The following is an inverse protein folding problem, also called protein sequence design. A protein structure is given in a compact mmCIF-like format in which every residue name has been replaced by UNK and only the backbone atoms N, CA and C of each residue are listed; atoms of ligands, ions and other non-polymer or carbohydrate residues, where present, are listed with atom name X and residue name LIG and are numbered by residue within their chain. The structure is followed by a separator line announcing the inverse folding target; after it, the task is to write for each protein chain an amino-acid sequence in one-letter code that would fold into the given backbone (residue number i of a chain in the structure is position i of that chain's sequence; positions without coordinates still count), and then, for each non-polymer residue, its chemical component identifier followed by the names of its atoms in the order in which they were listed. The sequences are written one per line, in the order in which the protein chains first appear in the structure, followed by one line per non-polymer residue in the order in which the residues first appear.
data_IF_728886172454
#
_entry.id   IF_728886172454
#
_cell.length_a   1.000
_cell.length_b   1.000
_cell.length_c   1.000
_cell.angle_alpha   90.00
_cell.angle_beta   90.00
_cell.angle_gamma   90.00
#
_symmetry.space_group_name_H-M   'P 1'
#
loop_
_entity.id
_entity.type
_entity.pdbx_description
1 polymer ?
#
# COMPACT_ATOMS: atom_id res chain seq x y z
N UNK A 1 29.09 22.78 -12.01
CA UNK A 1 28.32 22.28 -10.84
C UNK A 1 27.42 21.04 -11.11
N UNK A 2 26.59 21.59 -12.28
CA UNK A 2 25.08 20.17 -12.62
C UNK A 2 25.83 19.11 -13.14
N UNK A 3 26.93 19.59 -14.36
CA UNK A 3 27.48 18.05 -15.11
C UNK A 3 28.01 17.66 -13.90
N UNK A 4 28.66 17.92 -12.91
CA UNK A 4 29.45 16.72 -11.95
C UNK A 4 28.94 16.64 -11.11
N UNK A 5 27.45 16.70 -10.65
CA UNK A 5 26.31 15.73 -9.77
C UNK A 5 25.82 14.32 -10.91
N UNK A 6 26.07 15.18 -12.31
CA UNK A 6 25.22 14.11 -13.13
C UNK A 6 26.43 12.98 -13.37
N UNK A 7 27.42 13.41 -13.09
CA UNK A 7 28.92 12.24 -13.57
C UNK A 7 29.19 11.61 -12.24
N UNK A 8 28.91 12.01 -11.12
CA UNK A 8 28.88 11.07 -9.52
C UNK A 8 27.72 10.16 -9.57
N UNK A 9 26.46 10.63 -10.10
CA UNK A 9 25.23 9.50 -10.30
C UNK A 9 25.36 8.65 -10.72
N UNK A 10 26.01 8.35 -12.01
CA UNK A 10 26.04 7.43 -13.25
C UNK A 10 27.59 7.10 -12.61
N UNK A 11 28.55 7.64 -11.98
CA UNK A 11 29.85 6.57 -11.40
C UNK A 11 29.05 5.49 -10.21
N UNK A 12 28.50 6.09 -9.18
CA UNK A 12 27.46 5.32 -8.03
C UNK A 12 26.99 4.10 -8.52
N UNK A 13 25.76 4.51 -9.83
CA UNK A 13 25.33 3.79 -10.45
C UNK A 13 26.08 2.65 -10.89
N UNK A 14 27.29 2.86 -11.80
CA UNK A 14 27.73 1.65 -12.10
C UNK A 14 28.51 1.03 -11.02
N UNK A 15 29.06 1.49 -10.09
CA UNK A 15 29.45 0.25 -9.08
C UNK A 15 28.83 -0.22 -8.66
N UNK A 16 27.45 0.48 -8.29
CA UNK A 16 25.89 -0.40 -7.84
C UNK A 16 25.76 -1.65 -8.69
N UNK A 17 25.66 -1.50 -10.23
CA UNK A 17 25.58 -2.45 -11.04
C UNK A 17 26.40 -3.64 -10.95
N UNK A 18 27.87 -2.99 -10.58
CA UNK A 18 29.16 -4.23 -10.53
C UNK A 18 29.16 -5.11 -9.74
N UNK A 19 28.66 -4.35 -8.27
CA UNK A 19 28.77 -4.96 -7.04
C UNK A 19 27.24 -6.52 -6.81
N UNK A 20 26.43 -6.04 -7.70
CA UNK A 20 25.40 -6.75 -7.62
C UNK A 20 25.40 -7.94 -9.07
N UNK A 21 26.01 -7.39 -9.42
CA UNK A 21 26.62 -8.41 -10.79
C UNK A 21 27.32 -9.26 -10.01
N UNK A 22 28.47 -8.76 -9.34
CA UNK A 22 29.28 -9.70 -8.57
C UNK A 22 28.75 -10.59 -7.46
N UNK A 23 27.68 -10.33 -6.54
CA UNK A 23 26.89 -11.45 -5.64
C UNK A 23 26.21 -12.69 -6.39
N UNK A 24 25.50 -11.84 -7.40
CA UNK A 24 24.67 -12.60 -8.41
C UNK A 24 25.70 -13.86 -9.09
N UNK A 25 26.63 -13.57 -9.17
CA UNK A 25 27.64 -14.80 -10.48
C UNK A 25 28.33 -15.53 -8.82
N UNK A 26 28.25 -15.21 -7.80
CA UNK A 26 28.70 -16.00 -6.86
C UNK A 26 27.30 -16.83 -5.85
N UNK A 27 26.22 -16.23 -5.73
CA UNK A 27 25.02 -17.36 -5.81
C UNK A 27 24.88 -18.10 -6.95
N UNK A 28 24.85 -17.76 -8.41
CA UNK A 28 24.87 -18.73 -9.05
C UNK A 28 25.90 -19.93 -9.29
N UNK A 29 26.95 -19.80 -8.70
CA UNK A 29 28.37 -20.70 -8.38
C UNK A 29 27.70 -21.53 -7.28
N UNK A 30 27.60 -20.82 -6.47
CA UNK A 30 27.03 -21.89 -4.95
C UNK A 30 25.55 -22.70 -5.67
N UNK A 31 25.04 -22.58 -6.31
CA UNK A 31 23.73 -22.66 -6.37
C UNK A 31 22.81 -22.36 -5.60
N UNK A 32 22.99 -20.92 -4.70
CA UNK A 32 22.20 -20.56 -3.61
C UNK A 32 21.25 -19.82 -4.32
N UNK A 33 19.91 -20.54 -4.43
CA UNK A 33 18.73 -19.77 -4.34
C UNK A 33 18.42 -18.47 -4.01
N UNK A 34 18.17 -18.31 -2.63
CA UNK A 34 18.54 -17.45 -1.35
C UNK A 34 19.10 -16.11 -2.02
N UNK A 35 20.32 -15.94 -1.80
CA UNK A 35 21.51 -15.10 -2.03
C UNK A 35 21.07 -14.91 -3.62
N UNK A 36 20.54 -15.65 -4.72
CA UNK A 36 20.64 -15.19 -5.78
C UNK A 36 19.30 -14.19 -6.22
N UNK A 37 18.35 -14.72 -5.61
CA UNK A 37 17.00 -13.92 -5.48
C UNK A 37 17.30 -12.25 -4.54
N UNK A 38 17.82 -12.43 -3.75
CA UNK A 38 18.05 -11.39 -3.03
C UNK A 38 19.07 -10.65 -3.53
N UNK A 39 20.52 -10.72 -4.52
CA UNK A 39 21.10 -10.02 -5.16
C UNK A 39 20.50 -9.36 -6.85
N UNK A 40 19.15 -9.98 -7.21
CA UNK A 40 18.19 -9.83 -8.24
C UNK A 40 17.43 -8.71 -7.53
N UNK A 41 16.77 -8.35 -6.26
CA UNK A 41 16.10 -7.98 -5.59
C UNK A 41 16.52 -6.56 -5.07
N UNK A 42 17.67 -6.62 -4.63
CA UNK A 42 19.21 -5.45 -4.89
C UNK A 42 19.33 -4.52 -5.65
N UNK A 43 19.18 -5.44 -6.95
CA UNK A 43 19.70 -5.29 -8.48
C UNK A 43 18.41 -4.16 -8.81
N UNK A 44 17.64 -4.46 -8.96
CA UNK A 44 16.12 -3.81 -9.13
C UNK A 44 15.98 -2.19 -8.37
N UNK A 45 16.23 -2.55 -6.91
CA UNK A 45 15.91 -1.51 -6.16
C UNK A 45 17.13 -0.29 -6.67
N UNK A 46 18.65 -1.01 -6.68
CA UNK A 46 19.07 0.17 -7.31
C UNK A 46 19.11 0.61 -8.24
N UNK A 47 18.48 0.10 -9.82
CA UNK A 47 18.20 0.62 -10.45
C UNK A 47 17.01 1.54 -10.97
N UNK A 48 15.94 1.43 -10.37
CA UNK A 48 14.90 2.05 -9.64
C UNK A 48 15.11 3.74 -9.69
N UNK A 49 16.01 3.59 -7.91
CA UNK A 49 16.57 4.85 -7.74
C UNK A 49 17.19 5.80 -8.78
N UNK A 50 17.13 5.51 -9.65
CA UNK A 50 18.32 5.92 -10.89
C UNK A 50 17.67 6.11 -11.93
N UNK A 51 16.16 5.45 -11.94
CA UNK A 51 15.14 5.03 -13.35
C UNK A 51 13.69 6.26 -13.19
N UNK A 52 13.50 6.03 -11.52
CA UNK A 52 12.28 6.72 -11.20
C UNK A 52 11.58 7.78 -11.99
N UNK A 53 10.36 7.76 -12.23
CA UNK A 53 10.01 9.88 -12.36
C UNK A 53 9.73 10.49 -11.90
N UNK A 54 10.75 11.69 -11.57
CA UNK A 54 10.36 12.78 -10.64
C UNK A 54 9.27 13.95 -10.71
N UNK A 55 7.98 12.70 -10.95
CA UNK A 55 6.23 13.69 -10.97
C UNK A 55 5.86 13.28 -10.13
N UNK A 56 5.24 13.64 -9.40
CA UNK A 56 3.83 13.97 -8.64
C UNK A 56 3.94 14.75 -7.11
N UNK A 57 3.32 14.65 -6.31
CA UNK A 57 2.91 15.00 -4.99
C UNK A 57 3.42 14.16 -4.67
N UNK A 58 3.64 13.14 -4.51
CA UNK A 58 3.90 11.53 -3.87
C UNK A 58 5.56 11.74 -3.94
N UNK A 59 6.07 12.22 -5.37
CA UNK A 59 7.44 11.88 -5.22
C UNK A 59 8.57 12.97 -4.54
N UNK A 60 7.92 13.37 -3.67
CA UNK A 60 8.94 14.05 -2.46
C UNK A 60 8.08 13.18 -1.22
N UNK A 61 7.57 11.60 -1.17
CA UNK A 61 7.78 10.70 0.10
C UNK A 61 9.28 10.01 -0.18
N UNK A 62 9.33 9.45 -1.47
CA UNK A 62 10.43 9.33 -2.45
C UNK A 62 11.40 9.68 -2.21
N UNK A 63 12.19 10.68 -2.03
CA UNK A 63 13.37 11.13 -1.48
C UNK A 63 13.22 11.15 -0.22
N UNK A 64 13.63 10.57 0.62
CA UNK A 64 13.93 10.97 2.28
C UNK A 64 14.09 11.89 2.96
N UNK A 65 13.53 12.43 3.53
CA UNK A 65 13.69 13.68 4.24
C UNK A 65 14.12 14.75 3.33
N UNK A 66 13.01 15.44 3.14
CA UNK A 66 13.30 16.91 2.28
C UNK A 66 13.35 18.01 3.75
N UNK A 67 14.55 18.34 3.30
CA UNK A 67 15.05 19.87 4.84
C UNK A 67 14.63 21.01 3.38
N UNK A 68 13.23 21.71 4.27
CA UNK A 68 12.65 23.13 3.71
C UNK A 68 12.96 23.87 4.67
N UNK A 69 13.57 25.36 3.99
CA UNK A 69 13.94 26.25 4.95
C UNK A 69 13.27 27.47 4.55
N UNK A 70 12.31 27.87 5.45
CA UNK A 70 11.57 28.84 5.13
C UNK A 70 11.89 30.62 5.40
N UNK A 71 12.86 30.89 4.49
CA UNK A 71 13.73 32.36 4.56
C UNK A 71 12.78 33.56 3.77
N UNK A 72 12.78 33.04 2.91
CA UNK A 72 11.96 33.79 1.92
C UNK A 72 10.25 34.46 2.54
N UNK A 73 10.01 35.91 2.21
CA UNK A 73 9.00 36.48 2.49
C UNK A 73 7.76 35.85 1.81
N UNK A 74 6.79 35.05 2.25
CA UNK A 74 5.82 34.42 1.85
C UNK A 74 5.89 32.66 2.04
N UNK A 75 7.31 32.38 2.01
CA UNK A 75 7.65 31.20 2.04
C UNK A 75 6.84 30.30 3.15
N UNK A 76 5.77 30.71 3.95
CA UNK A 76 4.65 29.84 4.76
C UNK A 76 3.46 30.72 4.14
N UNK A 77 3.27 30.89 2.57
CA UNK A 77 1.69 30.50 2.01
C UNK A 77 0.88 29.38 2.80
N UNK A 78 -0.47 29.61 2.94
CA UNK A 78 -1.66 28.92 2.96
C UNK A 78 -1.24 27.62 2.02
N UNK A 79 -1.38 26.12 2.57
CA UNK A 79 -0.85 25.50 1.34
C UNK A 79 -2.40 24.91 0.91
N UNK A 80 -2.26 24.35 -0.05
CA UNK A 80 -3.30 23.43 -1.02
C UNK A 80 -4.01 22.77 -0.27
N UNK A 81 -5.80 22.73 -0.46
CA UNK A 81 -6.44 21.93 0.47
C UNK A 81 -6.29 20.66 0.12
N UNK A 82 -6.80 19.66 1.28
CA UNK A 82 -6.37 18.38 1.04
C UNK A 82 -7.46 17.65 0.45
N UNK A 83 -6.50 16.78 -0.91
CA UNK A 83 -7.20 15.90 -1.77
C UNK A 83 -7.63 14.55 -1.08
N UNK A 84 -8.95 14.21 -1.34
CA UNK A 84 -9.10 13.03 -1.17
C UNK A 84 -9.55 11.97 -2.38
N UNK A 85 -9.48 10.95 -2.10
CA UNK A 85 -10.00 9.82 -2.90
C UNK A 85 -11.57 9.85 -2.26
N UNK A 86 -12.14 9.60 -1.56
CA UNK A 86 -13.64 9.49 -1.03
C UNK A 86 -13.72 10.84 0.37
N UNK A 87 -14.06 12.28 -0.02
CA UNK A 87 -14.40 13.29 0.82
C UNK A 87 -14.32 13.09 2.63
N UNK A 88 -13.62 13.16 3.06
CA UNK A 88 -13.64 12.98 4.40
C UNK A 88 -13.44 11.58 5.36
N UNK A 89 -13.34 10.69 4.15
CA UNK A 89 -13.03 9.47 4.38
C UNK A 89 -11.88 8.83 4.33
N UNK A 90 -11.13 8.87 3.11
CA UNK A 90 -9.65 8.64 2.45
C UNK A 90 -8.87 9.48 1.93
N UNK A 91 -8.20 10.33 2.14
CA UNK A 91 -7.17 10.92 1.79
C UNK A 91 -6.61 10.37 0.63
N UNK A 92 -6.10 11.17 -0.12
CA UNK A 92 -5.16 10.99 -1.19
C UNK A 92 -3.86 11.01 -1.33
N UNK A 93 -3.28 10.96 0.19
CA UNK A 93 -2.01 10.93 0.17
C UNK A 93 -1.68 10.78 1.53
N UNK A 94 -2.24 9.73 2.23
CA UNK A 94 -1.78 9.39 3.64
C UNK A 94 -2.30 8.13 3.50
N UNK A 95 -2.02 6.82 4.08
CA UNK A 95 -2.31 5.18 4.71
C UNK A 95 -3.75 5.59 5.43
N UNK A 96 -4.59 5.02 4.97
CA UNK A 96 -6.21 4.71 6.02
C UNK A 96 -6.02 3.25 6.16
N UNK A 97 -6.29 3.31 7.81
CA UNK A 97 -6.79 1.88 8.55
C UNK A 97 -8.21 1.58 8.62
N UNK A 98 -8.70 0.55 8.21
CA UNK A 98 -10.27 -0.02 8.47
C UNK A 98 -10.09 -0.94 9.67
N UNK A 99 -10.06 -1.18 10.49
CA UNK A 99 -9.60 -2.11 11.61
C UNK A 99 -10.23 -2.03 12.40
N UNK A 100 -10.67 -3.79 13.19
CA UNK A 100 -11.70 -4.46 14.15
C UNK A 100 -11.61 -5.93 14.27
N UNK A 101 -12.54 -6.46 14.29
CA UNK A 101 -12.24 -8.18 15.05
C UNK A 101 -12.73 -8.89 13.71
N UNK A 102 -12.22 -10.28 13.87
CA UNK A 102 -12.51 -11.20 12.66
C UNK A 102 -14.31 -11.18 12.98
N UNK A 103 -14.97 -11.19 11.37
CA UNK A 103 -16.59 -11.01 11.46
C UNK A 103 -17.15 -9.26 11.10
N UNK A 104 -16.34 -8.49 10.95
CA UNK A 104 -16.52 -7.15 11.31
C UNK A 104 -17.18 -6.64 9.72
N UNK A 105 -16.99 -7.66 8.72
CA UNK A 105 -16.67 -7.09 7.25
C UNK A 105 -15.56 -6.53 6.49
N UNK A 106 -14.80 -5.97 7.43
CA UNK A 106 -13.75 -5.26 6.46
C UNK A 106 -13.60 -5.42 5.51
N UNK A 107 -13.02 -7.12 4.98
CA UNK A 107 -12.60 -7.23 4.03
C UNK A 107 -14.43 -6.88 2.67
N UNK A 108 -15.60 -7.37 2.66
CA UNK A 108 -16.43 -6.76 2.02
C UNK A 108 -16.05 -4.81 1.94
N UNK A 109 -16.17 -4.36 3.15
CA UNK A 109 -15.96 -2.85 3.15
C UNK A 109 -14.76 -2.31 2.49
N UNK A 110 -13.70 -2.97 2.26
CA UNK A 110 -12.59 -2.61 1.49
C UNK A 110 -12.78 -2.48 -0.23
N UNK A 111 -13.51 -4.12 -0.41
CA UNK A 111 -14.07 -4.43 -1.79
C UNK A 111 -15.17 -3.42 -2.22
N UNK A 112 -15.70 -3.21 -0.87
CA UNK A 112 -16.72 -1.88 -1.47
C UNK A 112 -16.10 -0.57 -1.80
N UNK A 113 -15.22 -0.50 -1.35
CA UNK A 113 -14.11 1.03 -1.43
C UNK A 113 -13.54 1.03 -2.73
N UNK A 114 -13.01 -0.29 -3.00
CA UNK A 114 -12.13 -0.58 -4.04
C UNK A 114 -12.94 -0.30 -6.02
N UNK A 115 -14.17 -0.97 -5.50
CA UNK A 115 -15.44 -0.95 -6.80
C UNK A 115 -15.99 0.77 -6.73
N UNK A 116 -15.94 1.05 -5.71
CA UNK A 116 -16.39 2.48 -5.78
C UNK A 116 -15.26 3.67 -6.91
N UNK A 117 -13.96 3.45 -6.26
CA UNK A 117 -13.10 4.00 -6.43
C UNK A 117 -12.69 3.85 -8.27
N UNK A 118 -12.67 2.14 -8.51
CA UNK A 118 -12.13 1.64 -9.71
C UNK A 118 -13.21 2.20 -10.36
N UNK A 119 -14.36 2.25 -10.61
CA UNK A 119 -15.86 2.75 -11.51
C UNK A 119 -16.38 4.01 -11.02
N UNK A 120 -15.62 5.06 -10.19
CA UNK A 120 -15.81 6.11 -9.51
C UNK A 120 -17.73 6.78 -9.50
N UNK A 121 -17.92 5.66 -8.82
CA UNK A 121 -19.21 5.38 -8.06
C UNK A 121 -19.02 6.23 -7.17
N UNK A 122 -19.66 5.39 -5.43
CA UNK A 122 -19.39 5.66 -4.85
C UNK A 122 -19.21 5.13 -3.29
N UNK A 123 -18.98 5.05 -2.17
CA UNK A 123 -18.45 4.60 -1.09
C UNK A 123 -18.89 5.23 -0.24
N UNK A 124 -20.15 4.43 0.64
CA UNK A 124 -21.15 4.67 1.86
C UNK A 124 -21.59 5.83 1.47
N UNK A 125 -22.13 6.45 0.57
CA UNK A 125 -22.92 7.38 -0.04
C UNK A 125 -22.31 8.85 -0.26
N UNK A 126 -20.96 8.91 -0.32
CA UNK A 126 -19.87 9.66 -0.66
C UNK A 126 -19.02 9.19 -2.32
N UNK A 127 -18.84 10.48 -3.15
CA UNK A 127 -18.51 10.05 -4.50
C UNK A 127 -17.39 9.65 -3.97
N UNK A 128 -16.73 8.83 -5.06
CA UNK A 128 -15.33 8.30 -5.25
C UNK A 128 -14.25 9.05 -6.83
N UNK A 129 -13.72 8.88 -6.23
CA UNK A 129 -12.64 9.72 -7.55
C UNK A 129 -11.94 8.76 -8.00
N UNK A 130 -12.50 8.27 -9.28
CA UNK A 130 -12.60 7.49 -10.44
C UNK A 130 -10.07 7.27 -9.88
N UNK A 131 -10.02 5.95 -10.21
CA UNK A 131 -8.72 5.52 -9.95
C UNK A 131 -8.17 4.24 -10.19
N UNK A 132 -7.12 3.50 -11.03
CA UNK A 132 -6.91 2.11 -10.73
C UNK A 132 -6.53 1.91 -9.56
N UNK A 133 -7.53 0.75 -8.83
CA UNK A 133 -6.80 0.37 -7.64
C UNK A 133 -6.29 -1.14 -7.52
N UNK A 134 -4.75 -1.23 -6.99
CA UNK A 134 -4.76 -2.35 -6.81
C UNK A 134 -5.02 -3.04 -5.45
N UNK A 135 -5.56 -4.18 -5.46
CA UNK A 135 -5.72 -5.25 -3.95
C UNK A 135 -4.81 -6.02 -3.80
N UNK A 136 -4.03 -6.18 -3.21
CA UNK A 136 -3.18 -6.72 -2.73
C UNK A 136 -3.72 -7.92 -0.90
N UNK A 137 -3.35 -8.92 -1.39
CA UNK A 137 -4.50 -9.84 -0.68
C UNK A 137 -3.12 -10.92 -0.20
N UNK A 138 -3.21 -11.29 1.29
CA UNK A 138 -2.70 -12.38 1.87
C UNK A 138 -3.50 -13.19 2.63
N UNK A 139 -4.76 -12.87 2.74
CA UNK A 139 -5.62 -13.83 3.19
C UNK A 139 -6.18 -14.86 2.43
N UNK A 140 -6.40 -14.44 1.33
CA UNK A 140 -7.73 -15.56 0.50
C UNK A 140 -7.29 -15.59 -1.14
N UNK A 141 -7.75 -16.50 -1.44
CA UNK A 141 -7.50 -17.34 -3.41
C UNK A 141 -8.16 -15.73 -4.25
N UNK A 142 -8.03 -15.78 -5.45
CA UNK A 142 -8.60 -15.22 -6.71
C UNK A 142 -10.31 -15.45 -6.28
N UNK A 143 -10.70 -16.65 -6.43
CA UNK A 143 -12.03 -16.96 -6.17
C UNK A 143 -12.97 -16.25 -5.12
N UNK A 144 -12.54 -16.28 -4.03
CA UNK A 144 -12.72 -15.98 -2.69
C UNK A 144 -13.07 -14.16 -3.26
N UNK A 145 -12.09 -14.06 -3.57
CA UNK A 145 -12.23 -12.47 -3.90
C UNK A 145 -13.39 -11.87 -4.89
N UNK A 146 -13.00 -12.90 -6.00
CA UNK A 146 -13.77 -12.69 -7.12
C UNK A 146 -15.78 -13.04 -6.67
N UNK A 147 -15.79 -13.48 -5.56
CA UNK A 147 -17.35 -14.56 -4.97
C UNK A 147 -17.67 -12.69 -4.62
N UNK A 148 -16.66 -12.41 -3.79
CA UNK A 148 -16.77 -11.16 -2.76
C UNK A 148 -16.98 -9.78 -3.79
N UNK A 149 -16.10 -9.55 -4.75
CA UNK A 149 -16.18 -8.72 -5.43
C UNK A 149 -18.03 -8.29 -6.11
N UNK A 150 -18.54 -9.66 -7.01
CA UNK A 150 -19.82 -10.34 -7.31
C UNK A 150 -20.79 -9.67 -6.48
N UNK A 151 -20.67 -10.17 -5.08
CA UNK A 151 -21.72 -9.77 -4.18
C UNK A 151 -21.63 -8.49 -3.86
N UNK A 152 -20.47 -7.66 -3.53
CA UNK A 152 -20.62 -6.26 -3.25
C UNK A 152 -21.30 -5.68 -4.44
N UNK A 153 -20.83 -5.85 -5.96
CA UNK A 153 -21.29 -5.35 -7.39
C UNK A 153 -22.78 -5.59 -7.48
N UNK A 154 -23.02 -6.45 -7.08
CA UNK A 154 -24.81 -6.83 -7.21
C UNK A 154 -25.39 -5.74 -6.08
N UNK A 155 -24.72 -5.74 -4.24
CA UNK A 155 -25.70 -4.90 -3.66
C UNK A 155 -25.37 -2.97 -4.39
N UNK A 156 -24.33 -2.57 -4.87
CA UNK A 156 -24.18 -1.60 -5.69
C UNK A 156 -25.06 -1.14 -6.78
N UNK A 157 -25.57 -2.34 -7.33
CA UNK A 157 -26.34 -2.58 -8.59
C UNK A 157 -25.34 -2.04 -9.63
N UNK A 158 -24.17 -2.24 -9.39
CA UNK A 158 -22.95 -2.44 -10.46
C UNK A 158 -22.94 -3.39 -11.69
N UNK A 159 -22.96 -3.25 -12.71
CA UNK A 159 -22.79 -4.12 -14.02
C UNK A 159 -21.25 -4.39 -13.50
N UNK A 160 -20.85 -5.51 -13.89
CA UNK A 160 -19.70 -6.11 -13.86
C UNK A 160 -19.44 -7.25 -15.08
N UNK A 161 -20.29 -7.34 -15.70
CA UNK A 161 -20.38 -8.32 -17.30
C UNK A 161 -19.07 -8.09 -17.85
N UNK A 162 -18.91 -7.25 -18.14
CA UNK A 162 -17.96 -6.94 -18.95
C UNK A 162 -16.58 -6.31 -18.73
N UNK A 163 -15.91 -7.23 -17.27
CA UNK A 163 -14.95 -6.58 -16.00
C UNK A 163 -15.42 -5.25 -15.14
N UNK A 164 -14.03 -4.69 -14.91
CA UNK A 164 -13.90 -3.62 -14.14
C UNK A 164 -12.36 -3.58 -14.29
N UNK A 165 -12.15 -3.17 -15.44
CA UNK A 165 -10.43 -2.88 -15.85
C UNK A 165 -9.71 -2.24 -15.06
N UNK A 166 -10.14 -1.06 -13.95
CA UNK A 166 -9.05 -0.42 -12.91
C UNK A 166 -9.58 -1.31 -11.96
N UNK A 167 -9.98 -2.56 -11.69
CA UNK A 167 -9.50 -3.34 -10.22
C UNK A 167 -8.31 -4.55 -10.83
N UNK A 168 -6.98 -4.21 -9.91
CA UNK A 168 -6.25 -5.29 -10.25
C UNK A 168 -5.97 -6.12 -8.82
N UNK A 169 -6.71 -7.54 -9.32
CA UNK A 169 -5.99 -7.92 -7.93
C UNK A 169 -4.68 -9.04 -8.02
N UNK A 170 -4.32 -8.86 -6.99
CA UNK A 170 -2.64 -9.68 -6.60
C UNK A 170 -2.91 -10.78 -4.75
N UNK A 171 -2.52 -11.78 -5.30
CA UNK A 171 -2.55 -12.48 -3.84
C UNK A 171 -1.42 -12.48 -3.94
N UNK A 172 -0.48 -12.56 -2.49
CA UNK A 172 0.55 -12.49 -2.28
C UNK A 172 1.23 -13.55 -0.99
N UNK A 173 2.18 -14.58 -1.15
CA UNK A 173 2.46 -15.33 -0.03
C UNK A 173 3.84 -15.06 0.81
N UNK A 174 4.38 -13.89 0.67
CA UNK A 174 5.72 -13.74 1.15
C UNK A 174 5.31 -12.19 1.58
N UNK A 175 6.09 -11.47 2.84
CA UNK A 175 5.96 -10.78 3.30
C UNK A 175 5.89 -9.16 2.77
N UNK A 176 5.50 -7.79 2.86
CA UNK A 176 4.89 -6.68 1.58
C UNK A 176 6.74 -6.48 1.43
N UNK A 177 7.86 -6.86 2.34
CA UNK A 177 9.30 -6.30 1.97
C UNK A 177 10.00 -6.59 0.95
N UNK A 178 9.48 -8.18 0.66
CA UNK A 178 9.92 -8.84 -0.69
C UNK A 178 9.03 -8.46 -1.85
N UNK A 179 8.25 -8.00 -1.85
CA UNK A 179 7.39 -6.94 -2.70
C UNK A 179 7.53 -5.82 -2.95
N UNK A 180 7.99 -4.88 -2.06
CA UNK A 180 8.28 -3.78 -2.05
C UNK A 180 7.98 -2.95 -3.72
N UNK A 181 9.33 -3.14 -4.20
CA UNK A 181 9.90 -2.96 -5.52
C UNK A 181 8.93 -3.23 -6.57
N UNK A 182 8.58 -4.09 -6.60
CA UNK A 182 7.30 -4.48 -7.94
C UNK A 182 6.39 -3.97 -7.41
N UNK A 183 5.94 -3.68 -6.28
CA UNK A 183 4.21 -3.24 -5.82
C UNK A 183 4.48 -1.55 -6.52
N UNK A 184 5.98 -1.16 -5.97
CA UNK A 184 5.88 0.55 -6.45
C UNK A 184 6.42 0.74 -8.07
N UNK A 185 6.79 -0.27 -8.50
CA UNK A 185 6.87 -0.28 -10.13
C UNK A 185 5.81 -0.20 -10.57
N UNK A 186 4.70 -1.63 -10.24
CA UNK A 186 3.22 -1.85 -10.95
C UNK A 186 2.39 -0.23 -10.22
N UNK A 187 2.45 0.16 -9.68
CA UNK A 187 1.86 1.41 -9.15
C UNK A 187 2.55 2.42 -10.20
N UNK A 188 3.85 2.91 -10.25
CA UNK A 188 4.01 4.00 -11.16
C UNK A 188 4.11 4.02 -12.65
N UNK A 189 3.96 2.51 -13.23
CA UNK A 189 3.72 2.11 -14.70
C UNK A 189 2.58 1.79 -15.11
N UNK A 190 1.64 1.52 -14.39
CA UNK A 190 -0.10 1.38 -14.44
C UNK A 190 -0.91 2.82 -14.05
N UNK A 191 -0.15 3.37 -13.14
CA UNK A 191 -1.11 4.84 -13.17
C UNK A 191 -2.13 4.35 -11.92
N UNK A 192 -1.48 3.21 -11.06
CA UNK A 192 -2.26 3.07 -10.13
C UNK A 192 -2.49 4.24 -8.63
N UNK A 193 -3.94 4.41 -8.77
CA UNK A 193 -3.96 5.46 -7.74
C UNK A 193 -4.38 4.99 -6.23
N UNK A 194 -4.85 3.80 -6.05
CA UNK A 194 -5.16 3.40 -4.82
C UNK A 194 -4.58 2.22 -4.40
N UNK A 195 -4.28 1.39 -3.54
CA UNK A 195 -3.57 0.30 -3.26
C UNK A 195 -4.17 -0.28 -1.77
N UNK A 196 -4.68 -1.44 -2.19
CA UNK A 196 -5.32 -2.13 -0.36
C UNK A 196 -4.23 -3.22 -0.50
N UNK A 197 -4.18 -3.49 1.18
CA UNK A 197 -3.62 -4.28 1.43
C UNK A 197 -3.92 -5.07 2.66
N UNK A 198 -4.47 -6.15 2.41
CA UNK A 198 -5.59 -6.81 3.55
C UNK A 198 -4.56 -8.63 3.65
N UNK A 199 -4.24 -8.73 4.61
CA UNK A 199 -4.29 -7.43 5.67
C UNK A 199 -2.98 -7.51 6.51
N UNK A 200 -2.52 -6.07 7.33
CA UNK A 200 -1.44 -6.02 7.57
C UNK A 200 -0.70 -6.87 8.27
N UNK A 201 -1.39 -7.47 9.09
CA UNK A 201 -0.86 -8.46 10.05
C UNK A 201 -0.15 -9.65 9.06
N UNK A 202 -0.64 -10.20 8.09
CA UNK A 202 -0.37 -11.37 7.36
C UNK A 202 0.85 -10.53 6.24
N UNK A 203 0.73 -9.16 5.98
CA UNK A 203 1.78 -8.85 4.88
C UNK A 203 3.10 -8.25 6.03
N UNK A 204 3.23 -9.09 7.03
CA UNK A 204 4.27 -9.01 8.18
C UNK A 204 4.91 -10.55 8.64
N UNK A 205 4.45 -11.15 7.38
CA UNK A 205 4.62 -13.03 7.91
C UNK A 205 5.98 -13.09 7.55
N UNK A 206 6.78 -13.59 9.10
CA UNK A 206 7.92 -13.75 9.55
C UNK A 206 8.78 -12.70 10.44
N UNK A 207 7.80 -11.41 10.70
CA UNK A 207 7.96 -10.97 11.31
C UNK A 207 6.91 -10.62 12.75
N UNK A 208 7.42 -10.27 13.89
CA UNK A 208 6.54 -9.97 14.88
C UNK A 208 5.51 -8.92 15.27
N UNK A 209 4.40 -8.92 14.91
CA UNK A 209 3.27 -7.71 14.97
C UNK A 209 2.95 -7.05 16.34
N UNK A 210 3.68 -7.24 17.04
CA UNK A 210 3.98 -7.08 18.69
C UNK A 210 5.13 -6.33 19.11
N UNK A 211 5.92 -6.53 18.39
CA UNK A 211 7.39 -5.93 18.13
C UNK A 211 7.56 -4.38 17.07
N UNK A 212 7.61 -3.17 17.86
CA UNK A 212 7.76 -1.68 18.07
C UNK A 212 8.53 -1.63 16.66
N UNK A 213 9.60 -2.23 16.64
CA UNK A 213 10.56 -2.13 15.66
C UNK A 213 9.92 -2.36 13.90
N UNK A 214 9.42 -3.62 13.98
CA UNK A 214 9.17 -4.53 12.77
C UNK A 214 7.87 -3.75 12.08
N UNK A 215 6.46 -3.09 13.69
CA UNK A 215 5.44 -2.45 12.67
C UNK A 215 6.23 -1.09 11.97
N UNK A 216 7.24 -0.60 13.00
CA UNK A 216 7.62 0.60 12.13
C UNK A 216 8.29 0.77 11.19
N UNK A 217 9.16 -0.35 11.12
CA UNK A 217 9.31 -0.31 9.37
C UNK A 217 8.85 -1.03 8.44
N UNK A 218 7.45 -1.57 8.84
CA UNK A 218 6.42 -2.12 7.96
C UNK A 218 5.82 -0.64 7.89
N UNK A 219 5.34 0.30 8.40
CA UNK A 219 4.81 1.79 8.02
C UNK A 219 5.28 2.24 7.42
N UNK A 220 6.96 2.70 7.81
CA UNK A 220 7.83 3.23 6.54
C UNK A 220 7.64 2.13 5.02
N UNK A 221 7.87 1.46 5.27
CA UNK A 221 7.56 0.82 3.72
C UNK A 221 6.22 0.97 3.46
N UNK A 222 5.38 0.87 3.69
CA UNK A 222 4.26 1.27 3.85
C UNK A 222 3.99 2.60 2.59
N UNK A 223 4.61 4.14 3.92
CA UNK A 223 4.93 5.58 3.10
C UNK A 223 5.43 5.33 2.04
N UNK A 224 6.37 4.28 1.57
CA UNK A 224 7.08 4.20 0.18
C UNK A 224 5.86 3.96 -0.99
N UNK A 225 4.82 3.33 -1.27
CA UNK A 225 3.88 3.35 -1.74
C UNK A 225 3.61 4.67 -2.38
N UNK A 226 3.85 4.75 -3.58
CA UNK A 226 3.66 5.86 -3.98
C UNK A 226 1.59 6.05 -4.62
N UNK A 227 1.06 5.77 -4.17
CA UNK A 227 -0.26 6.30 -4.10
C UNK A 227 -1.27 5.91 -2.71
N UNK A 228 -1.76 6.24 -2.86
CA UNK A 228 -3.34 6.06 -1.47
C UNK A 228 -3.30 4.96 -1.26
N UNK A 229 -3.09 4.24 0.31
CA UNK A 229 -2.78 3.45 0.69
C UNK A 229 -4.02 2.97 1.38
N UNK A 230 -4.67 1.91 1.42
CA UNK A 230 -6.02 1.43 2.26
C UNK A 230 -5.15 0.10 3.06
N UNK A 231 -5.48 0.00 4.18
CA UNK A 231 -5.04 -1.10 5.51
C UNK A 231 -5.70 -1.79 6.24
N UNK A 232 -6.36 -2.84 5.78
CA UNK A 232 -6.75 -3.47 6.47
C UNK A 232 -5.82 -4.26 8.24
N UNK A 233 -6.83 -4.09 9.00
CA UNK A 233 -6.26 -4.59 10.29
C UNK A 233 -6.98 -5.26 11.51
N UNK A 234 -6.48 -6.79 11.79
CA UNK A 234 -7.13 -6.88 13.18
C UNK A 234 -6.88 -6.28 13.97
N UNK A 235 -7.77 -6.58 15.05
CA UNK A 235 -7.41 -6.08 16.85
C UNK A 235 -7.61 -7.54 17.81
N UNK A 236 -6.92 -7.48 18.42
CA UNK A 236 -6.37 -8.61 19.21
C UNK A 236 -7.74 -8.78 19.85
N UNK A 237 -7.86 -10.26 20.26
CA UNK A 237 -9.44 -10.49 21.23
C UNK A 237 -9.64 -10.06 22.52
N UNK A 238 -8.26 -9.64 23.12
CA UNK A 238 -8.77 -8.91 24.47
C UNK A 238 -8.40 -7.08 24.55
N UNK A 239 -8.36 -6.69 23.34
CA UNK A 239 -8.73 -4.98 23.41
C UNK A 239 -9.76 -4.57 22.96
N UNK A 240 -10.07 -3.74 24.39
CA UNK A 240 -10.92 -2.62 23.67
C UNK A 240 -11.36 -2.10 22.73
N UNK A 241 -11.88 -2.28 21.48
CA UNK A 241 -11.83 -1.71 20.27
C UNK A 241 -11.52 -0.23 19.94
N UNK A 242 -11.79 0.70 21.18
CA UNK A 242 -11.08 2.31 21.37
C UNK A 242 -10.05 2.03 21.31
N UNK A 243 -9.10 1.04 21.86
CA UNK A 243 -7.39 1.21 21.76
C UNK A 243 -6.99 1.18 20.18
N UNK A 244 -7.62 0.73 19.76
CA UNK A 244 -6.79 0.84 18.17
C UNK A 244 -6.73 -0.35 18.09
N UNK A 245 -5.64 -0.82 16.23
CA UNK A 245 -5.36 -1.56 16.21
C UNK A 245 -4.78 -2.39 16.68
N UNK A 246 -4.14 -3.77 16.96
CA UNK A 246 -2.65 -4.40 17.27
C UNK A 246 -1.99 -3.58 17.14
N UNK A 247 -0.79 -3.32 18.31
CA UNK A 247 0.29 -2.28 18.10
C UNK A 247 0.17 -1.03 18.20
N UNK A 248 -1.12 -0.59 18.61
CA UNK A 248 -1.82 0.38 18.41
C UNK A 248 -1.23 1.93 18.82
N UNK A 249 -0.27 2.08 20.05
CA UNK A 249 0.16 3.30 19.76
C UNK A 249 1.14 4.09 18.56
N UNK A 250 1.76 3.08 18.03
CA UNK A 250 2.47 3.40 16.85
C UNK A 250 1.48 3.23 15.68
N UNK A 251 0.56 2.52 15.26
CA UNK A 251 0.07 2.45 14.19
C UNK A 251 -0.98 3.48 14.29
N UNK A 252 -0.95 4.58 15.58
CA UNK A 252 -2.22 5.13 15.49
C UNK A 252 -1.46 6.74 15.65
N UNK A 253 0.02 6.81 15.31
CA UNK A 253 0.58 7.93 15.35
C UNK A 253 1.04 7.63 13.32
N UNK A 254 1.22 6.55 13.47
CA UNK A 254 1.85 7.19 11.58
C UNK A 254 0.23 6.89 10.68
N UNK A 255 -0.73 6.44 11.23
CA UNK A 255 -2.08 6.47 10.56
C UNK A 255 -2.39 7.53 10.62
N UNK A 256 -3.07 8.67 10.11
CA UNK A 256 -3.56 9.96 10.15
C UNK A 256 -5.17 9.62 10.21
N UNK A 257 -5.69 8.67 9.41
CA UNK A 257 -6.73 8.21 8.74
C UNK A 257 -6.85 6.66 9.86
N UNK A 258 -8.15 6.13 10.38
CA UNK A 258 -8.36 5.21 11.19
C UNK A 258 -9.83 4.93 11.39
N UNK A 259 -10.19 3.98 10.74
CA UNK A 259 -11.61 3.78 11.02
C UNK A 259 -11.78 2.53 11.75
N UNK A 260 -13.02 2.49 13.21
CA UNK A 260 -12.94 1.15 13.63
C UNK A 260 -14.43 0.43 13.02
N UNK A 261 -14.33 -0.64 12.41
CA UNK A 261 -15.23 -1.30 12.11
C UNK A 261 -15.77 -2.46 12.97
N UNK A 262 -16.94 -2.22 13.36
CA UNK A 262 -18.03 -3.07 14.18
C UNK A 262 -19.34 -3.36 13.34
N UNK A 263 -19.93 -4.95 13.40
CA UNK A 263 -20.76 -5.32 13.17
C UNK A 263 -21.89 -4.72 14.24
N UNK A 264 -23.25 -4.27 13.38
CA UNK A 264 -24.18 -3.58 14.10
C UNK A 264 -24.80 -5.28 14.64
N UNK A 265 -25.05 -6.19 13.83
CA UNK A 265 -25.46 -7.44 14.63
C UNK A 265 -24.17 -8.39 14.26
N UNK A 266 -24.52 -9.32 15.22
CA UNK A 266 -24.39 -10.85 14.99
C UNK A 266 -24.58 -12.07 14.20
N UNK A 267 -25.63 -11.53 13.95
CA UNK A 267 -26.16 -12.10 12.60
C UNK A 267 -25.75 -12.39 11.68
N UNK A 268 -25.38 -13.85 11.35
CA UNK A 268 -24.46 -14.44 10.12
C UNK A 268 -25.29 -14.02 8.82
N UNK A 269 -24.43 -13.26 7.30
CA UNK A 269 -25.37 -13.25 6.62
C UNK A 269 -26.30 -14.36 5.77
N UNK A 270 -27.50 -14.50 5.42
CA UNK A 270 -28.36 -16.13 5.08
C UNK A 270 -27.63 -16.13 4.00
N UNK A 271 -26.64 -15.71 3.90
CA UNK A 271 -25.92 -16.48 2.26
C UNK A 271 -24.24 -16.96 2.77
N UNK A 272 -24.36 -17.43 3.96
CA UNK A 272 -23.59 -18.17 4.86
C UNK A 272 -22.13 -17.67 4.90
N UNK A 273 -21.82 -16.25 4.36
CA UNK A 273 -20.41 -15.65 5.18
C UNK A 273 -20.71 -14.46 5.95
#
# INVERSE_FOLDING_TARGET
PKRHAEEVVFAVAQIQADNILGNTREAVKGRNRKEFYDAITEARSSLRKLAGPKTGALADTLNGGMTMRYTSKGSLKKPPAQKWLVQGLVPDNWPTFFYGMGGSAKSYLAVLLALGVATGTQFLGVEAKERKVLYLDWEMDEETFRARVNRVAKGMKLSIADGVPNLIYRRLLRPLKDYLEDIAEQVETEGIGMVVIDSFGFSMTGMDTNKQPDVTAQMARIAEIPAAVVIIDHIAKEGRGELGPFGSIYKHASARWMWWCRAASMEACPDGE
#
